data_IF_291450820161
#
_entry.id   IF_291450820161
#
_cell.length_a   1.000
_cell.length_b   1.000
_cell.length_c   1.000
_cell.angle_alpha   90.00
_cell.angle_beta   90.00
_cell.angle_gamma   90.00
#
_symmetry.space_group_name_H-M   'P 1'
#
loop_
_entity.id
_entity.type
_entity.pdbx_description
1 polymer ?
#
# COMPACT_ATOMS: atom_id res chain seq x y z
N UNK A 1 -16.47 -4.18 -8.53
CA UNK A 1 -15.33 -3.53 -9.54
C UNK A 1 -14.33 -5.02 -10.42
N UNK A 2 -14.29 -4.93 -11.65
CA UNK A 2 -13.76 -6.34 -12.20
C UNK A 2 -12.48 -6.16 -12.49
N UNK A 3 -11.59 -7.10 -12.46
CA UNK A 3 -10.13 -7.39 -12.85
C UNK A 3 -9.46 -6.52 -13.60
N UNK A 4 -8.36 -5.95 -13.34
CA UNK A 4 -8.28 -4.79 -14.24
C UNK A 4 -6.67 -5.27 -14.98
N UNK A 5 -5.63 -5.61 -14.07
CA UNK A 5 -4.67 -5.94 -13.98
C UNK A 5 -4.10 -7.40 -14.47
N UNK A 6 -3.26 -7.29 -15.77
CA UNK A 6 -2.57 -8.82 -16.20
C UNK A 6 -1.02 -8.99 -15.79
N UNK A 7 -1.56 -9.42 -14.16
CA UNK A 7 0.11 -10.19 -13.58
C UNK A 7 1.36 -10.48 -14.70
N UNK A 8 1.20 -10.82 -15.52
CA UNK A 8 2.55 -11.48 -16.73
C UNK A 8 3.13 -10.06 -17.37
N UNK A 9 2.09 -9.35 -17.07
CA UNK A 9 2.46 -8.08 -18.18
C UNK A 9 2.85 -6.79 -17.38
N UNK A 10 2.23 -6.63 -15.99
CA UNK A 10 2.44 -5.56 -14.88
C UNK A 10 3.99 -5.30 -14.71
N UNK A 11 4.55 -4.35 -14.83
CA UNK A 11 5.92 -4.02 -14.34
C UNK A 11 5.48 -2.46 -13.39
N UNK A 12 6.00 -2.61 -12.33
CA UNK A 12 6.17 -1.00 -12.06
C UNK A 12 7.44 -0.36 -11.90
N UNK A 13 7.33 0.66 -12.55
CA UNK A 13 8.61 1.09 -13.44
C UNK A 13 9.07 2.14 -12.32
N UNK A 14 8.34 3.20 -11.65
CA UNK A 14 8.72 3.92 -10.30
C UNK A 14 8.17 4.58 -9.75
N UNK A 15 8.21 5.32 -8.51
CA UNK A 15 7.48 5.59 -8.01
C UNK A 15 7.62 7.48 -7.39
N UNK A 16 6.54 7.88 -7.54
CA UNK A 16 7.14 9.76 -7.10
C UNK A 16 6.30 9.96 -6.20
N UNK A 17 6.91 10.39 -5.00
CA UNK A 17 6.52 11.36 -3.90
C UNK A 17 6.41 13.16 -4.17
N UNK A 18 5.20 13.87 -4.29
CA UNK A 18 4.97 14.88 -5.04
C UNK A 18 5.24 15.62 -3.86
N UNK A 19 4.23 15.29 -2.56
CA UNK A 19 4.13 16.25 -1.33
C UNK A 19 4.52 15.67 -0.30
N UNK A 20 4.99 16.06 0.54
CA UNK A 20 5.54 15.04 2.30
C UNK A 20 6.35 14.55 1.98
N UNK A 21 6.66 14.27 3.43
CA UNK A 21 8.12 13.51 3.89
C UNK A 21 7.41 12.36 3.92
N UNK A 22 7.84 11.03 3.45
CA UNK A 22 7.42 9.48 4.08
C UNK A 22 7.92 9.43 5.50
N UNK A 23 7.76 10.34 6.67
CA UNK A 23 7.96 10.40 7.85
C UNK A 23 7.26 8.87 8.53
N UNK A 24 7.70 7.81 8.35
CA UNK A 24 7.12 6.76 9.01
C UNK A 24 7.77 6.14 10.64
N UNK A 25 6.64 6.23 11.62
CA UNK A 25 7.49 6.10 12.83
C UNK A 25 6.76 4.60 12.85
N UNK A 26 7.41 4.35 13.34
CA UNK A 26 7.15 2.39 14.49
C UNK A 26 6.77 2.90 15.59
N UNK A 27 5.00 2.54 15.88
CA UNK A 27 4.56 2.34 16.80
C UNK A 27 4.91 1.06 17.20
N UNK A 28 5.38 0.49 18.50
CA UNK A 28 5.95 -0.44 18.67
C UNK A 28 4.83 -1.50 19.35
N UNK A 29 3.45 -1.27 19.43
CA UNK A 29 2.73 -1.66 20.58
C UNK A 29 1.18 -1.29 19.94
N UNK A 30 0.49 -1.80 19.60
CA UNK A 30 -1.33 -1.56 19.62
C UNK A 30 -1.51 -3.02 20.44
N UNK A 31 -2.18 -3.34 20.69
CA UNK A 31 -3.11 -4.74 22.02
C UNK A 31 -3.45 -5.55 20.95
N UNK A 32 -3.58 -4.89 19.78
CA UNK A 32 -4.72 -5.61 18.30
C UNK A 32 -3.51 -6.10 17.55
N UNK A 33 -2.27 -5.05 17.08
CA UNK A 33 -1.00 -5.63 16.41
C UNK A 33 -0.03 -5.71 16.62
N UNK A 34 1.04 -6.67 16.40
CA UNK A 34 2.51 -6.72 16.71
C UNK A 34 2.69 -5.37 16.66
N UNK A 35 3.00 -4.83 15.47
CA UNK A 35 3.53 -3.64 15.04
C UNK A 35 2.29 -2.59 14.06
N UNK A 36 2.65 -1.37 13.80
CA UNK A 36 1.85 -0.52 13.57
C UNK A 36 3.06 0.70 13.02
N UNK A 37 2.87 0.99 11.96
CA UNK A 37 3.20 2.32 11.12
C UNK A 37 2.20 3.89 11.59
N UNK A 38 2.86 4.51 11.66
CA UNK A 38 2.26 5.87 11.38
C UNK A 38 2.73 7.10 10.37
N UNK A 39 2.19 7.24 9.58
CA UNK A 39 2.38 8.65 8.38
C UNK A 39 2.00 9.85 9.58
N UNK A 40 3.39 10.31 9.16
CA UNK A 40 2.82 11.59 10.11
C UNK A 40 2.68 12.95 9.89
N UNK A 41 3.30 13.01 8.41
CA UNK A 41 2.84 13.89 7.48
C UNK A 41 2.08 13.62 6.63
N UNK A 42 1.40 14.37 5.67
CA UNK A 42 0.53 14.27 4.74
C UNK A 42 1.28 13.87 3.16
N UNK A 43 0.70 13.13 2.54
CA UNK A 43 1.58 12.50 1.11
C UNK A 43 0.92 12.61 0.06
N UNK A 44 1.41 12.79 -1.04
CA UNK A 44 0.73 12.23 -2.38
C UNK A 44 1.83 11.74 -3.19
N UNK A 45 1.49 10.68 -3.58
CA UNK A 45 2.46 9.58 -4.03
C UNK A 45 1.92 9.09 -5.83
N UNK A 46 2.95 8.86 -6.65
CA UNK A 46 2.13 8.04 -7.75
C UNK A 46 2.78 6.79 -7.62
N UNK A 47 1.88 6.03 -8.36
CA UNK A 47 3.16 4.42 -8.87
C UNK A 47 2.81 3.91 -10.02
N UNK A 48 3.78 4.44 -10.78
CA UNK A 48 3.91 4.41 -12.43
C UNK A 48 4.18 2.80 -12.66
N UNK A 49 3.09 2.61 -13.41
CA UNK A 49 3.58 0.81 -13.95
C UNK A 49 3.47 0.76 -15.51
N UNK A 50 3.21 -0.49 -16.12
CA UNK A 50 3.02 -0.79 -17.34
C UNK A 50 1.60 -0.79 -18.21
N UNK A 51 0.51 -0.17 -17.00
CA UNK A 51 -0.90 -1.00 -17.09
C UNK A 51 -1.91 0.77 -16.61
N UNK A 52 -0.75 1.32 -16.22
CA UNK A 52 -1.72 2.63 -15.41
C UNK A 52 -0.93 3.25 -14.17
N UNK A 53 -1.34 4.09 -13.67
CA UNK A 53 -0.79 5.11 -12.86
C UNK A 53 -2.05 4.69 -11.53
N UNK A 54 -0.95 4.36 -10.32
CA UNK A 54 -1.95 4.48 -9.54
C UNK A 54 -1.70 5.79 -8.98
N UNK A 55 -2.59 6.84 -8.48
CA UNK A 55 -2.41 8.20 -8.00
C UNK A 55 -3.26 7.46 -6.25
N UNK A 56 -2.54 8.22 -5.44
CA UNK A 56 -2.15 8.54 -3.50
C UNK A 56 -2.51 9.71 -2.63
N UNK A 57 -3.25 9.91 -2.85
CA UNK A 57 -3.36 11.46 -1.70
C UNK A 57 -3.45 10.78 0.28
N UNK A 58 -2.53 10.77 1.25
CA UNK A 58 -3.04 10.55 2.21
C UNK A 58 -2.64 11.77 3.24
N UNK A 59 -4.14 11.87 4.09
CA UNK A 59 -3.88 13.19 4.93
C UNK A 59 -2.69 12.38 6.26
N UNK A 60 -2.64 12.98 7.04
CA UNK A 60 -2.04 12.72 8.59
C UNK A 60 -2.90 12.86 9.42
N UNK A 61 -2.84 12.27 10.72
CA UNK A 61 -2.26 10.74 10.78
C UNK A 61 -2.69 10.05 9.79
N UNK A 62 -1.66 8.75 9.61
CA UNK A 62 -2.77 7.79 8.64
C UNK A 62 -1.73 6.58 9.44
N UNK A 63 -2.30 5.93 10.28
CA UNK A 63 -1.71 4.16 10.74
C UNK A 63 -2.34 2.96 9.56
N UNK A 64 -0.94 2.43 9.63
CA UNK A 64 -1.19 0.92 9.16
C UNK A 64 -0.62 -0.42 9.53
N UNK A 65 -1.08 -1.27 9.71
CA UNK A 65 0.09 -2.68 10.46
C UNK A 65 1.23 -3.09 9.34
N UNK A 66 1.40 -2.72 8.32
CA UNK A 66 2.73 -3.15 6.71
C UNK A 66 2.65 -4.15 6.82
N UNK A 67 2.07 -5.38 7.65
CA UNK A 67 2.10 -6.78 7.33
C UNK A 67 1.18 -7.36 7.20
N UNK A 68 -0.05 -7.59 6.87
CA UNK A 68 -0.90 -8.49 6.92
C UNK A 68 -1.05 -9.42 6.32
N UNK A 69 -1.30 -10.29 7.24
CA UNK A 69 -0.81 -12.14 6.63
C UNK A 69 -0.64 -12.86 7.79
N UNK A 70 -0.91 -14.03 7.16
CA UNK A 70 -0.58 -15.52 8.39
C UNK A 70 0.67 -15.29 9.18
N UNK A 71 0.87 -15.65 10.11
CA UNK A 71 2.21 -15.55 11.28
C UNK A 71 3.42 -15.86 10.17
N UNK A 72 3.69 -16.94 9.54
CA UNK A 72 4.22 -17.26 8.34
C UNK A 72 4.95 -15.90 7.72
N UNK A 73 4.28 -14.93 7.41
CA UNK A 73 4.92 -14.39 6.82
C UNK A 73 5.93 -13.02 7.26
N UNK A 74 5.67 -12.98 8.84
CA UNK A 74 6.71 -12.16 9.74
C UNK A 74 8.04 -13.32 9.84
N UNK A 75 7.87 -14.40 9.51
CA UNK A 75 9.08 -15.06 9.25
C UNK A 75 9.72 -15.02 8.01
N UNK A 76 9.04 -14.93 7.07
CA UNK A 76 9.96 -14.92 5.36
C UNK A 76 10.10 -13.49 4.97
N UNK A 77 9.24 -12.49 5.42
CA UNK A 77 9.55 -11.13 5.03
C UNK A 77 9.95 -10.07 6.68
N UNK A 78 10.83 -9.86 7.44
CA UNK A 78 11.00 -10.12 8.42
C UNK A 78 10.52 -8.77 9.47
N UNK A 79 11.26 -7.95 8.21
CA UNK A 79 11.54 -6.53 8.60
C UNK A 79 11.14 -5.49 7.31
N UNK A 80 10.49 -4.37 7.64
CA UNK A 80 10.01 -3.58 7.01
C UNK A 80 11.47 -2.41 6.85
N UNK A 81 12.46 -2.85 6.04
CA UNK A 81 13.71 -2.39 6.23
C UNK A 81 14.05 -0.89 5.22
N UNK A 82 13.56 -1.11 4.59
CA UNK A 82 13.80 0.05 3.56
C UNK A 82 12.63 0.96 2.99
N UNK A 83 12.62 2.16 2.82
CA UNK A 83 11.79 2.82 2.42
C UNK A 83 10.82 2.50 1.13
N UNK A 84 11.40 1.63 0.15
CA UNK A 84 10.44 1.19 -0.59
C UNK A 84 9.55 0.15 -0.27
N UNK A 85 9.84 -0.63 0.45
CA UNK A 85 9.39 -1.59 1.25
C UNK A 85 8.15 -0.97 2.03
N UNK A 86 8.33 -0.09 2.98
CA UNK A 86 7.48 0.56 4.24
C UNK A 86 6.70 1.12 2.84
N UNK A 87 6.42 1.89 2.08
CA UNK A 87 5.32 2.94 0.59
C UNK A 87 4.72 1.21 0.40
N UNK A 88 5.96 0.05 -0.35
CA UNK A 88 4.91 -0.67 -1.07
C UNK A 88 3.42 -0.83 0.18
N UNK A 89 4.29 -1.60 1.67
CA UNK A 89 2.68 -1.76 1.90
C UNK A 89 1.68 -0.58 2.41
N UNK A 90 2.66 0.10 2.26
CA UNK A 90 1.51 1.56 2.95
C UNK A 90 0.52 1.77 1.87
N UNK A 91 1.24 1.67 0.47
CA UNK A 91 0.35 1.74 -1.12
C UNK A 91 -1.06 0.31 -0.76
N UNK A 92 -0.75 -0.42 -0.50
CA UNK A 92 -1.29 -1.77 -0.60
C UNK A 92 -2.52 -1.95 0.49
N UNK A 93 -2.58 -1.39 1.90
CA UNK A 93 -3.52 -0.74 2.91
C UNK A 93 -4.02 -0.03 2.75
N UNK A 94 -3.49 1.15 1.94
CA UNK A 94 -4.24 2.51 1.55
C UNK A 94 -5.33 2.17 0.33
N UNK A 95 -5.05 1.21 -0.62
CA UNK A 95 -5.40 0.78 -1.73
C UNK A 95 -6.84 -0.18 -1.05
N UNK A 96 -6.45 -0.93 -0.54
CA UNK A 96 -7.63 -2.45 0.31
C UNK A 96 -8.36 -1.47 1.13
N UNK A 97 -8.01 -0.60 1.73
CA UNK A 97 -9.14 0.70 2.61
C UNK A 97 -9.99 1.17 1.59
N UNK A 98 -9.32 1.86 0.29
CA UNK A 98 -10.40 2.90 -0.38
C UNK A 98 -11.00 1.80 -1.45
N UNK A 99 -10.56 0.48 -1.84
CA UNK A 99 -10.88 -0.46 -2.77
C UNK A 99 -10.91 0.35 -3.96
N UNK A 100 -9.85 1.64 -4.68
CA UNK A 100 -9.76 2.39 -5.98
C UNK A 100 -9.51 0.41 -6.47
N UNK A 101 -8.73 -0.39 -6.38
CA UNK A 101 -8.51 -1.46 -7.41
C UNK A 101 -9.16 -2.61 -6.60
N UNK A 102 -9.10 -4.21 -7.58
CA UNK A 102 -10.20 -5.18 -6.40
C UNK A 102 -9.07 -5.42 -5.98
N UNK A 103 -9.73 -6.56 -4.93
CA UNK A 103 -9.03 -7.16 -3.97
C UNK A 103 -7.69 -8.12 -5.10
N UNK A 104 -7.97 -8.46 -6.15
CA UNK A 104 -6.94 -9.28 -6.45
C UNK A 104 -5.81 -8.25 -7.03
N UNK A 105 -6.38 -7.25 -7.92
CA UNK A 105 -5.24 -6.56 -8.41
C UNK A 105 -4.84 -5.36 -7.37
N UNK A 106 -5.47 -5.77 -6.17
CA UNK A 106 -4.00 -4.81 -4.77
C UNK A 106 -3.65 -5.74 -4.46
N UNK A 107 -3.59 -7.24 -4.35
CA UNK A 107 -2.43 -8.02 -4.59
C UNK A 107 -1.21 -8.43 -5.47
N UNK A 108 -2.54 -7.98 -7.06
CA UNK A 108 -1.37 -8.39 -7.91
C UNK A 108 -0.39 -6.84 -7.93
N UNK A 109 -0.47 -5.31 -7.62
CA UNK A 109 0.08 -4.41 -7.64
C UNK A 109 1.15 -4.96 -6.77
N UNK A 110 0.81 -5.53 -5.23
CA UNK A 110 1.87 -5.27 -4.45
C UNK A 110 2.85 -6.68 -4.81
N UNK A 111 2.10 -7.12 -5.41
CA UNK A 111 3.50 -8.30 -5.74
C UNK A 111 4.66 -7.54 -6.84
N UNK A 112 4.31 -7.07 -7.76
CA UNK A 112 4.89 -6.23 -8.74
C UNK A 112 5.66 -4.97 -7.96
N UNK A 113 5.59 -4.26 -6.97
CA UNK A 113 6.36 -3.35 -6.47
C UNK A 113 7.17 -4.20 -5.24
N UNK A 114 6.78 -5.32 -4.95
CA UNK A 114 7.80 -6.52 -4.30
C UNK A 114 8.83 -6.54 -5.02
N UNK A 115 8.71 -7.12 -6.25
CA UNK A 115 9.56 -7.73 -7.20
C UNK A 115 10.32 -6.32 -7.94
N UNK A 116 9.84 -5.11 -8.42
CA UNK A 116 10.42 -4.49 -9.02
C UNK A 116 11.16 -3.32 -8.37
N UNK A 117 10.54 -2.91 -7.04
CA UNK A 117 10.84 -1.73 -6.30
C UNK A 117 11.81 -1.79 -5.15
N UNK A 118 11.44 -3.11 -4.35
CA UNK A 118 11.93 -4.02 -3.41
C UNK A 118 13.01 -4.85 -3.60
N UNK A 119 13.41 -5.43 -5.46
CA UNK A 119 14.23 -6.08 -5.94
C UNK A 119 14.05 -7.47 -5.36
N UNK A 120 12.60 -8.20 -4.89
CA UNK A 120 12.59 -9.54 -3.95
C UNK A 120 12.48 -10.44 -4.96
N UNK A 121 13.34 -11.70 -5.03
CA UNK A 121 13.04 -12.58 -5.87
C UNK A 121 11.35 -12.95 -6.05
N UNK A 122 11.19 -13.09 -7.19
CA UNK A 122 10.01 -13.80 -8.30
C UNK A 122 9.27 -14.60 -7.30
N UNK A 123 9.97 -15.44 -6.39
CA UNK A 123 9.23 -16.54 -6.05
C UNK A 123 8.82 -16.01 -4.39
N UNK A 124 9.82 -15.15 -3.81
CA UNK A 124 9.22 -15.22 -2.13
C UNK A 124 8.01 -13.66 -2.67
N UNK A 125 8.37 -12.80 -3.75
CA UNK A 125 7.12 -11.94 -3.92
C UNK A 125 5.59 -12.74 -4.33
N UNK A 126 5.87 -13.81 -5.18
CA UNK A 126 4.84 -14.58 -5.15
C UNK A 126 4.36 -15.03 -3.92
N UNK A 127 5.36 -15.93 -2.71
CA UNK A 127 4.33 -16.14 -1.84
C UNK A 127 3.81 -14.85 -0.86
N UNK A 128 4.30 -14.05 -0.32
CA UNK A 128 4.13 -12.83 0.04
C UNK A 128 2.56 -12.84 -0.51
N UNK A 129 2.55 -12.65 -1.68
CA UNK A 129 1.25 -12.34 -2.70
C UNK A 129 0.18 -13.44 -2.27
N UNK A 130 0.60 -14.95 -2.08
CA UNK A 130 -0.53 -15.51 -1.92
C UNK A 130 -0.84 -16.09 -0.29
N UNK A 131 -0.06 -15.42 0.35
CA UNK A 131 -0.83 -15.21 1.76
C UNK A 131 -0.90 -14.18 2.05
N UNK A 132 -0.68 -13.45 1.50
CA UNK A 132 -1.80 -12.05 1.76
C UNK A 132 -3.36 -12.48 1.55
N UNK A 133 -3.50 -13.20 -0.04
CA UNK A 133 -4.63 -13.29 -0.68
C UNK A 133 -5.91 -14.42 -0.14
N UNK A 134 -4.91 -14.83 1.11
CA UNK A 134 -5.85 -15.38 2.08
C UNK A 134 -6.58 -14.72 2.88
N UNK A 135 -6.38 -13.80 3.48
CA UNK A 135 -6.95 -12.59 3.89
C UNK A 135 -7.74 -11.40 3.68
N UNK A 136 -8.69 -12.09 3.04
CA UNK A 136 -9.63 -10.99 2.61
C UNK A 136 -10.51 -10.53 3.09
N UNK A 137 -10.82 -10.91 4.55
CA UNK A 137 -12.01 -10.26 5.72
C UNK A 137 -11.37 -8.74 6.05
N UNK A 138 -10.22 -8.54 5.59
CA UNK A 138 -9.85 -7.48 5.85
C UNK A 138 -9.94 -6.00 4.49
N UNK A 139 -10.14 -6.66 4.12
CA UNK A 139 -10.44 -5.44 2.45
C UNK A 139 -11.62 -4.37 3.09
N UNK A 140 -11.30 -3.50 2.53
CA UNK A 140 -12.41 -2.48 3.09
C UNK A 140 -12.56 -2.64 4.03
N UNK A 141 -11.91 -2.72 5.14
CA UNK A 141 -12.38 -2.17 6.82
C UNK A 141 -11.05 -1.68 7.04
N UNK A 142 -11.58 -0.22 7.84
CA UNK A 142 -10.48 0.49 8.29
C UNK A 142 -9.55 -0.31 9.73
N UNK A 143 -8.71 0.06 9.76
CA UNK A 143 -7.99 -0.97 10.47
C UNK A 143 -8.45 -0.63 11.81
N UNK A 144 -8.57 -1.32 13.15
CA UNK A 144 -9.02 -0.84 14.24
C UNK A 144 -8.19 -0.31 14.90
N UNK A 145 -8.42 1.03 14.97
CA UNK A 145 -7.86 1.97 15.77
C UNK A 145 -8.22 2.62 17.22
N UNK A 146 -8.21 1.34 18.46
CA UNK A 146 -8.95 1.73 19.71
C UNK A 146 -7.60 3.45 19.92
N UNK A 147 -6.67 3.35 19.76
CA UNK A 147 -5.34 4.44 20.39
C UNK A 147 -5.86 5.50 19.65
N UNK A 148 -5.91 5.16 17.99
CA UNK A 148 -5.38 6.49 16.94
C UNK A 148 -6.65 6.90 16.23
N UNK A 149 -6.69 7.86 16.21
CA UNK A 149 -8.20 8.40 15.53
C UNK A 149 -7.44 9.05 13.87
N UNK A 150 -7.92 7.79 12.99
CA UNK A 150 -8.12 8.11 11.85
C UNK A 150 -8.78 9.06 10.70
N UNK A 151 -8.61 9.77 10.21
CA UNK A 151 -9.55 10.42 9.07
C UNK A 151 -9.58 9.28 7.89
N UNK A 152 -10.14 8.63 7.70
CA UNK A 152 -10.14 7.82 6.52
C UNK A 152 -10.84 8.59 5.47
N UNK A 153 -11.66 9.46 5.66
CA UNK A 153 -12.23 10.62 4.36
C UNK A 153 -11.66 11.77 3.60
N UNK A 154 -10.26 11.54 4.30
CA UNK A 154 -9.25 12.27 3.38
C UNK A 154 -8.27 11.46 2.69
N UNK A 155 -8.12 10.22 2.58
CA UNK A 155 -7.79 9.42 1.88
C UNK A 155 -8.23 9.26 0.51
N UNK A 156 -7.38 9.34 -0.80
CA UNK A 156 -7.98 9.62 -2.28
C UNK A 156 -6.98 8.71 -2.79
N UNK A 157 -7.65 7.46 -3.36
CA UNK A 157 -6.93 6.69 -4.59
C UNK A 157 -7.53 6.68 -6.04
N UNK A 158 -6.63 7.19 -6.81
CA UNK A 158 -7.37 7.10 -8.19
C UNK A 158 -6.05 6.20 -9.19
N UNK A 159 -6.81 5.22 -10.01
CA UNK A 159 -6.44 4.31 -10.98
C UNK A 159 -6.77 5.40 -12.45
N UNK A 160 -5.36 5.60 -12.95
CA UNK A 160 -5.26 6.33 -14.10
C UNK A 160 -4.94 4.82 -15.53
N UNK A 161 -5.79 5.35 -16.26
CA UNK A 161 -4.89 4.12 -17.42
C UNK A 161 -4.20 5.35 -19.03
N UNK A 162 -4.53 6.28 -19.13
CA UNK A 162 -4.76 7.70 -20.16
C UNK A 162 -3.48 8.17 -19.93
N UNK A 163 -2.30 8.13 -18.50
CA UNK A 163 -1.14 8.83 -18.61
C UNK A 163 -1.39 10.42 -18.24
N UNK A 164 -2.63 11.06 -17.91
CA UNK A 164 -2.90 12.24 -17.49
C UNK A 164 -2.38 12.41 -15.94
N UNK A 165 -1.63 13.14 -15.77
CA UNK A 165 -0.43 13.67 -14.33
C UNK A 165 -1.93 13.51 -13.39
N UNK A 166 -2.08 13.69 -12.77
CA UNK A 166 -2.91 13.72 -11.37
C UNK A 166 -2.55 15.20 -10.71
N UNK A 167 -2.74 16.03 -10.85
CA UNK A 167 -2.51 16.95 -10.01
C UNK A 167 -3.27 17.32 -8.94
N UNK A 168 -2.83 16.90 -8.04
CA UNK A 168 -3.58 17.33 -6.67
C UNK A 168 -3.57 18.80 -6.09
N UNK A 169 -4.90 19.21 -6.22
CA UNK A 169 -4.92 20.69 -5.88
C UNK A 169 -4.99 20.51 -4.29
N UNK A 170 -3.72 21.09 -3.74
CA UNK A 170 -3.58 21.21 -2.16
C UNK A 170 -5.02 22.39 -1.92
N UNK A 171 -6.14 21.67 -1.42
CA UNK A 171 -7.16 22.91 -0.53
C UNK A 171 -6.51 23.30 0.57
N UNK A 172 -6.35 24.67 0.39
CA UNK A 172 -6.02 25.57 1.19
C UNK A 172 -6.61 25.93 2.62
#
# INVERSE_FOLDING_TARGET
MGDILDIKKLKVIDFAIFVGKATLIDLKESKSFKRMYGLMSPMCLSVYTTQGTLNVGISAPFYFDGRSGPWFIDWYAPNLGSVEERLTWLVHDVNGYAKCLSFKDTNTLLFAMLRDLCHYRKTKAATIRYAVSLSKSWYGKPEPTDKYFVNYDKIQVKWVTDGTDFVLQADG
#
